data_IF_317449639487
#
_entry.id   IF_317449639487
#
_cell.length_a   1.000
_cell.length_b   1.000
_cell.length_c   1.000
_cell.angle_alpha   90.00
_cell.angle_beta   90.00
_cell.angle_gamma   90.00
#
_symmetry.space_group_name_H-M   'P 1'
#
loop_
_entity.id
_entity.type
_entity.pdbx_description
1 polymer ?
#
# COMPACT_ATOMS: atom_id res chain seq x y z
N UNK A 1 24.55 -9.96 4.62
CA UNK A 1 23.41 -9.19 4.79
C UNK A 1 22.79 -9.43 6.92
N UNK A 2 22.42 -8.38 6.69
CA UNK A 2 21.67 -8.60 8.63
C UNK A 2 20.37 -9.68 8.17
N UNK A 3 20.44 -10.41 9.19
CA UNK A 3 19.41 -11.15 9.10
C UNK A 3 17.97 -10.86 9.09
N UNK A 4 16.68 -10.60 8.36
CA UNK A 4 15.23 -10.25 8.78
C UNK A 4 14.85 -11.19 9.22
N UNK A 5 13.98 -10.58 9.84
CA UNK A 5 13.11 -11.60 10.76
C UNK A 5 11.37 -11.00 10.87
N UNK A 6 11.44 -9.84 10.27
CA UNK A 6 10.23 -9.45 10.06
C UNK A 6 10.14 -8.87 8.61
N UNK A 7 9.18 -8.72 7.67
CA UNK A 7 8.83 -7.47 6.22
C UNK A 7 7.47 -7.14 6.38
N UNK A 8 7.49 -6.14 6.70
CA UNK A 8 6.26 -5.03 6.18
C UNK A 8 5.95 -4.97 4.93
N UNK A 9 4.58 -5.09 4.25
CA UNK A 9 4.19 -4.71 2.96
C UNK A 9 3.30 -3.85 2.88
N UNK A 10 3.66 -2.78 1.97
CA UNK A 10 3.00 -2.25 1.53
C UNK A 10 1.35 -3.09 0.62
N UNK A 11 0.27 -2.64 0.73
CA UNK A 11 -0.22 -3.60 -0.17
C UNK A 11 -0.51 -3.34 -1.55
N UNK A 12 -0.87 -1.85 -2.40
CA UNK A 12 -1.36 -1.89 -3.70
C UNK A 12 -0.12 -1.23 -4.51
N UNK A 13 -0.19 -1.46 -5.01
CA UNK A 13 1.21 -1.43 -6.46
C UNK A 13 2.31 -2.33 -5.58
N UNK A 14 2.34 -2.98 -4.25
CA UNK A 14 3.06 -3.68 -3.93
C UNK A 14 2.89 -5.41 -3.68
N UNK A 15 2.11 -5.50 -2.97
CA UNK A 15 1.63 -7.51 -3.42
C UNK A 15 0.57 -7.41 -4.49
N UNK A 16 -0.54 -5.98 -4.48
CA UNK A 16 -1.22 -6.17 -5.53
C UNK A 16 -1.20 -5.33 -6.42
N UNK A 17 -1.91 -5.84 -7.85
CA UNK A 17 -1.35 -5.41 -9.42
C UNK A 17 -3.06 -4.30 -9.24
N UNK A 18 -2.98 -3.61 -8.44
CA UNK A 18 -4.43 -2.24 -7.81
C UNK A 18 -4.30 -0.81 -8.29
N UNK A 19 -2.74 -0.42 -8.94
CA UNK A 19 -2.95 0.64 -8.71
C UNK A 19 -3.92 1.72 -10.23
N UNK A 20 -3.92 0.56 -11.24
CA UNK A 20 -4.54 1.08 -12.29
C UNK A 20 -6.46 1.18 -11.76
N UNK A 21 -6.65 0.46 -10.83
CA UNK A 21 -7.82 0.72 -9.96
C UNK A 21 -7.92 2.03 -9.24
N UNK A 22 -7.24 2.87 -8.44
CA UNK A 22 -6.40 3.60 -7.47
C UNK A 22 -6.39 5.03 -8.50
N UNK A 23 -5.56 4.92 -9.48
CA UNK A 23 -5.90 5.80 -10.06
C UNK A 23 -6.85 6.84 -11.12
N UNK A 24 -7.67 5.92 -10.91
CA UNK A 24 -9.14 6.06 -11.76
C UNK A 24 -10.26 6.53 -10.77
N UNK A 25 -10.22 5.84 -9.09
CA UNK A 25 -11.04 6.01 -8.30
C UNK A 25 -11.79 7.04 -8.21
N UNK A 26 -11.30 8.02 -7.98
CA UNK A 26 -11.30 10.27 -7.70
C UNK A 26 -11.77 10.05 -8.55
N UNK A 27 -11.53 9.78 -9.99
CA UNK A 27 -12.19 10.46 -10.96
C UNK A 27 -14.07 10.35 -11.34
N UNK A 28 -13.91 8.66 -11.37
CA UNK A 28 -15.19 7.55 -10.94
C UNK A 28 -15.92 8.27 -10.25
N UNK A 29 -15.67 8.30 -8.97
CA UNK A 29 -16.27 8.87 -8.01
C UNK A 29 -16.89 9.95 -8.44
N UNK A 30 -16.29 11.34 -8.65
CA UNK A 30 -16.40 12.36 -9.09
C UNK A 30 -17.66 12.21 -10.27
N UNK A 31 -17.53 11.35 -11.15
CA UNK A 31 -18.71 11.11 -12.75
C UNK A 31 -19.58 10.79 -11.94
N UNK A 32 -19.87 10.02 -11.13
CA UNK A 32 -21.21 9.16 -10.35
C UNK A 32 -21.62 10.13 -9.87
N UNK A 33 -21.01 10.91 -8.91
CA UNK A 33 -21.98 12.48 -8.51
C UNK A 33 -22.45 13.44 -9.18
N UNK A 34 -22.08 12.83 -10.85
CA UNK A 34 -22.98 14.44 -11.73
C UNK A 34 -21.39 15.04 -12.18
N UNK A 35 -19.91 15.27 -11.06
CA UNK A 35 -19.10 16.17 -11.28
C UNK A 35 -18.04 15.76 -12.37
N UNK A 36 -17.58 16.73 -12.73
CA UNK A 36 -16.61 16.98 -13.21
C UNK A 36 -15.21 17.21 -12.84
N UNK A 37 -14.40 16.29 -12.96
CA UNK A 37 -13.22 16.18 -12.12
C UNK A 37 -11.83 17.48 -12.92
N UNK A 38 -11.21 17.78 -12.09
CA UNK A 38 -10.02 18.46 -12.71
C UNK A 38 -8.83 17.69 -13.26
N UNK A 39 -8.18 18.11 -14.26
CA UNK A 39 -7.55 17.40 -14.99
C UNK A 39 -5.95 17.10 -13.84
N UNK A 40 -5.99 17.56 -12.92
CA UNK A 40 -4.87 17.10 -11.91
C UNK A 40 -5.32 16.60 -10.90
N UNK A 41 -6.92 15.51 -10.62
CA UNK A 41 -7.26 14.83 -9.60
C UNK A 41 -6.49 14.00 -9.51
N UNK A 42 -5.87 13.16 -10.31
CA UNK A 42 -4.91 11.87 -10.14
C UNK A 42 -4.29 12.41 -9.46
N UNK A 43 -3.36 13.31 -9.86
CA UNK A 43 -1.44 13.93 -9.27
C UNK A 43 -2.29 14.27 -7.84
N UNK A 44 -3.40 15.21 -7.10
CA UNK A 44 -3.68 15.10 -6.14
C UNK A 44 -4.05 14.04 -4.81
N UNK A 45 -4.54 13.30 -5.55
CA UNK A 45 -4.83 12.18 -4.89
C UNK A 45 -3.73 10.90 -4.25
N UNK A 46 -2.53 11.16 -5.10
CA UNK A 46 -1.91 10.00 -5.08
C UNK A 46 -1.18 9.95 -3.99
N UNK A 47 -1.10 10.67 -2.80
CA UNK A 47 -0.16 11.28 -1.83
C UNK A 47 -1.36 11.09 -0.34
N UNK A 48 -2.83 11.61 -0.64
CA UNK A 48 -3.47 11.64 0.14
C UNK A 48 -4.18 10.28 0.70
N UNK A 49 -4.20 10.32 2.37
CA UNK A 49 -5.33 9.29 2.76
C UNK A 49 -6.93 9.45 2.72
N UNK A 50 -7.57 8.36 2.73
CA UNK A 50 -8.88 8.24 2.71
C UNK A 50 -9.34 9.73 3.00
N UNK A 51 -9.28 9.91 4.19
CA UNK A 51 -9.71 10.78 4.86
C UNK A 51 -9.21 12.49 4.46
N UNK A 52 -8.11 12.69 3.86
CA UNK A 52 -7.83 13.90 2.81
C UNK A 52 -8.49 13.58 1.68
N UNK A 53 -8.70 13.10 0.99
CA UNK A 53 -9.19 12.70 0.16
C UNK A 53 -11.01 12.98 0.22
N UNK A 54 -11.82 12.73 0.84
CA UNK A 54 -12.92 12.75 1.03
C UNK A 54 -12.90 14.80 1.63
N UNK A 55 -11.96 15.08 2.80
CA UNK A 55 -11.83 16.13 2.59
C UNK A 55 -11.80 17.53 1.79
N UNK A 56 -10.84 17.12 0.51
CA UNK A 56 -10.75 17.41 -0.42
C UNK A 56 -11.96 17.39 -1.34
N UNK A 57 -12.90 16.15 -1.86
CA UNK A 57 -13.98 16.14 -2.44
C UNK A 57 -14.88 17.26 -1.73
N UNK A 58 -15.13 17.11 -0.58
CA UNK A 58 -16.02 18.26 0.10
C UNK A 58 -15.97 19.73 -0.16
N UNK A 59 -14.25 20.49 0.14
CA UNK A 59 -14.27 21.66 -0.06
C UNK A 59 -13.63 21.91 -1.57
N UNK A 60 -13.22 20.95 -2.40
CA UNK A 60 -12.78 21.81 -3.74
C UNK A 60 -14.11 21.59 -4.94
N UNK A 61 -15.24 20.83 -4.76
CA UNK A 61 -16.13 20.08 -5.14
C UNK A 61 -17.63 20.00 -4.44
N UNK A 62 -17.51 20.28 -3.69
CA UNK A 62 -18.97 20.88 -3.01
C UNK A 62 -19.93 19.38 -3.03
N UNK A 63 -18.86 18.65 -2.13
CA UNK A 63 -19.91 17.16 -2.21
C UNK A 63 -20.65 17.33 -0.35
N UNK A 64 -21.84 17.19 -0.75
CA UNK A 64 -22.04 17.92 0.46
C UNK A 64 -22.79 16.50 0.95
N UNK A 65 -21.89 15.71 1.76
CA UNK A 65 -21.43 14.72 2.56
C UNK A 65 -20.34 14.62 3.48
N UNK A 66 -20.53 13.96 4.80
CA UNK A 66 -19.83 13.48 6.03
C UNK A 66 -18.56 13.04 4.89
N UNK A 67 -17.29 13.08 6.00
CA UNK A 67 -15.90 12.43 5.26
C UNK A 67 -16.16 10.90 5.57
N UNK A 68 -16.85 10.24 6.15
CA UNK A 68 -17.00 8.59 6.68
C UNK A 68 -17.95 8.37 5.46
N UNK A 69 -18.79 9.26 5.23
CA UNK A 69 -20.09 8.55 4.26
C UNK A 69 -19.12 8.41 2.42
N UNK A 70 -18.52 9.79 2.33
CA UNK A 70 -17.56 9.56 1.07
C UNK A 70 -16.76 8.41 0.74
N UNK A 71 -16.14 8.33 2.29
CA UNK A 71 -15.15 7.14 2.18
C UNK A 71 -15.85 5.64 2.16
N UNK A 72 -17.16 5.30 2.78
CA UNK A 72 -17.91 4.72 2.22
C UNK A 72 -18.57 4.27 0.91
N UNK A 73 -18.95 5.66 0.26
CA UNK A 73 -19.44 5.23 -1.10
C UNK A 73 -18.04 4.67 -2.07
N UNK A 74 -16.77 5.60 -1.55
CA UNK A 74 -15.76 5.32 -2.20
C UNK A 74 -15.45 4.04 -2.57
N UNK A 75 -15.40 2.99 -0.93
CA UNK A 75 -14.82 1.70 -0.52
C UNK A 75 -15.72 0.38 -1.28
N UNK A 76 -16.88 1.02 -1.26
CA UNK A 76 -18.41 0.03 -1.57
C UNK A 76 -17.98 0.29 -3.26
N UNK A 77 -17.90 1.00 -3.62
CA UNK A 77 -17.57 1.33 -5.52
C UNK A 77 -16.55 0.52 -5.82
N UNK A 78 -15.05 0.34 -5.21
CA UNK A 78 -14.09 -0.36 -5.95
C UNK A 78 -14.33 -1.95 -4.75
N UNK A 79 -15.31 -2.05 -3.91
CA UNK A 79 -14.90 -3.43 -2.95
C UNK A 79 -15.23 -4.68 -3.95
N UNK A 80 -16.07 -4.61 -5.03
CA UNK A 80 -16.77 -5.74 -5.85
C UNK A 80 -14.80 -6.16 -6.80
N UNK A 81 -13.92 -5.13 -6.74
CA UNK A 81 -12.81 -5.49 -7.62
C UNK A 81 -11.65 -5.87 -6.71
N UNK A 82 -12.18 -5.40 -5.64
CA UNK A 82 -10.92 -6.06 -4.61
C UNK A 82 -11.38 -7.86 -4.42
N UNK A 83 -12.85 -7.81 -3.83
CA UNK A 83 -13.01 -9.22 -4.00
C UNK A 83 -13.14 -10.24 -4.91
N UNK A 84 -13.12 -9.57 -6.28
CA UNK A 84 -13.19 -10.73 -7.52
C UNK A 84 -12.38 -10.71 -8.86
N UNK A 85 -11.63 -9.22 -8.28
CA UNK A 85 -10.51 -9.14 -9.91
C UNK A 85 -9.10 -8.99 -9.54
N UNK A 86 -8.81 -7.96 -8.18
CA UNK A 86 -7.56 -7.68 -7.83
C UNK A 86 -6.83 -8.95 -7.83
N UNK A 87 -5.95 -9.22 -8.53
CA UNK A 87 -4.68 -10.07 -8.60
C UNK A 87 -3.70 -9.95 -7.50
N UNK A 88 -2.90 -10.89 -7.22
CA UNK A 88 -1.62 -10.31 -6.33
C UNK A 88 -0.36 -10.52 -7.71
N UNK A 89 0.50 -9.38 -7.20
CA UNK A 89 1.79 -9.14 -8.45
C UNK A 89 2.35 -10.28 -8.57
N UNK A 90 2.91 -11.05 -10.00
CA UNK A 90 3.45 -11.95 -10.56
C UNK A 90 4.41 -12.21 -9.75
N UNK A 91 5.10 -13.17 -9.28
CA UNK A 91 6.00 -13.76 -8.63
C UNK A 91 5.84 -13.42 -6.71
N UNK A 92 4.88 -13.12 -6.56
CA UNK A 92 4.76 -12.79 -5.22
C UNK A 92 4.74 -13.95 -4.20
N UNK A 93 3.61 -14.86 -4.74
CA UNK A 93 3.13 -16.03 -3.97
C UNK A 93 4.55 -17.27 -3.38
N UNK A 94 6.06 -17.79 -4.09
CA UNK A 94 6.69 -18.44 -3.82
C UNK A 94 7.53 -17.27 -2.81
N UNK A 95 7.93 -15.74 -2.82
CA UNK A 95 8.32 -15.14 -1.83
C UNK A 95 7.51 -15.15 -0.21
N UNK A 96 6.13 -15.12 -0.55
CA UNK A 96 5.48 -15.66 0.60
C UNK A 96 5.67 -16.86 1.62
N UNK A 97 6.24 -18.16 0.43
CA UNK A 97 6.24 -19.15 0.73
C UNK A 97 7.48 -19.58 1.73
N UNK A 98 8.36 -18.85 1.17
CA UNK A 98 9.91 -18.76 1.58
C UNK A 98 10.15 -17.86 2.82
N UNK A 99 9.57 -16.99 2.87
CA UNK A 99 9.38 -16.34 4.14
C UNK A 99 8.70 -16.88 4.94
N UNK A 100 7.58 -17.87 4.94
CA UNK A 100 6.85 -18.17 6.01
C UNK A 100 8.05 -19.40 6.46
N UNK A 101 8.78 -20.37 5.39
CA UNK A 101 9.11 -21.23 5.41
C UNK A 101 10.56 -20.88 6.69
N UNK A 102 11.04 -19.68 6.71
CA UNK A 102 12.51 -19.20 7.22
C UNK A 102 11.87 -18.55 8.72
N UNK A 103 10.17 -19.14 8.77
CA UNK A 103 10.12 -18.29 10.16
C UNK A 103 9.95 -16.95 10.05
N UNK A 104 10.15 -15.80 8.95
CA UNK A 104 10.21 -14.75 9.01
C UNK A 104 8.50 -13.58 8.78
N UNK A 105 8.36 -13.48 10.00
CA UNK A 105 6.94 -12.60 10.70
C UNK A 105 6.78 -11.86 9.04
N UNK A 106 5.24 -11.61 9.18
CA UNK A 106 5.01 -11.01 7.77
C UNK A 106 3.49 -10.33 8.33
N UNK A 107 3.63 -8.88 7.93
CA UNK A 107 2.54 -8.01 8.20
C UNK A 107 1.96 -7.12 6.86
N UNK A 108 0.93 -6.46 7.10
CA UNK A 108 0.76 -5.49 5.73
C UNK A 108 0.58 -4.14 6.46
N UNK A 109 0.51 -2.78 5.89
CA UNK A 109 0.68 -1.74 6.59
C UNK A 109 0.51 -1.13 5.36
N UNK A 110 -0.91 -0.74 5.31
CA UNK A 110 -1.55 0.42 4.13
C UNK A 110 -2.08 1.37 4.29
N UNK A 111 -2.28 2.29 3.19
CA UNK A 111 -3.37 3.34 2.71
C UNK A 111 -4.71 2.87 3.10
N UNK A 112 -5.17 2.06 2.18
CA UNK A 112 -6.46 1.38 1.67
C UNK A 112 -6.92 0.64 2.91
N UNK A 113 -8.18 0.93 3.18
CA UNK A 113 -9.44 0.51 4.24
C UNK A 113 -9.39 -1.13 4.83
N UNK A 114 -9.03 -1.43 5.40
CA UNK A 114 -9.10 -3.22 5.42
C UNK A 114 -10.38 -4.06 5.21
N UNK A 115 -11.54 -3.34 4.99
CA UNK A 115 -12.20 -4.44 4.25
C UNK A 115 -12.04 -5.05 2.93
N UNK A 116 -11.51 -4.29 2.27
CA UNK A 116 -10.97 -3.86 1.00
C UNK A 116 -9.76 -5.33 0.51
N UNK A 117 -8.65 -4.33 1.46
CA UNK A 117 -7.62 -5.75 1.51
C UNK A 117 -7.83 -7.44 2.60
N UNK A 118 -8.52 -7.43 3.46
CA UNK A 118 -9.39 -8.70 3.74
C UNK A 118 -9.86 -9.24 2.55
N UNK A 119 -10.55 -8.51 1.47
CA UNK A 119 -11.29 -9.01 0.66
C UNK A 119 -10.23 -9.49 -0.76
N UNK A 120 -9.07 -9.18 -0.80
CA UNK A 120 -8.33 -8.98 -1.77
C UNK A 120 -7.32 -10.55 -1.44
N UNK A 121 -7.01 -10.06 0.20
CA UNK A 121 -6.01 -11.74 0.64
C UNK A 121 -7.06 -12.87 0.59
N UNK A 122 -8.30 -13.01 1.00
CA UNK A 122 -9.34 -14.12 0.45
C UNK A 122 -9.07 -14.14 -0.62
N UNK A 123 -9.44 -13.57 -1.61
CA UNK A 123 -9.76 -13.48 -3.09
C UNK A 123 -8.32 -14.44 -3.88
N UNK A 124 -7.22 -13.88 -3.68
CA UNK A 124 -5.91 -14.58 -3.96
C UNK A 124 -5.79 -15.59 -2.62
N UNK A 125 -6.35 -16.16 -1.64
CA UNK A 125 -5.76 -17.13 -1.19
C UNK A 125 -4.80 -16.88 0.14
N UNK A 126 -4.08 -15.40 0.44
CA UNK A 126 -2.76 -15.45 0.71
C UNK A 126 -3.23 -14.62 2.50
N UNK A 127 -3.98 -14.69 2.78
CA UNK A 127 -4.28 -14.74 4.35
C UNK A 127 -4.22 -15.19 4.69
N UNK A 128 -3.00 -16.31 5.34
CA UNK A 128 -2.43 -17.15 6.33
C UNK A 128 -1.42 -16.79 6.02
N UNK A 129 -0.67 -15.98 5.13
CA UNK A 129 1.00 -15.71 5.56
C UNK A 129 0.62 -14.45 6.06
N UNK A 130 0.08 -13.46 6.61
CA UNK A 130 0.29 -12.55 7.60
C UNK A 130 -0.48 -12.51 9.17
N UNK A 131 0.62 -12.07 9.85
CA UNK A 131 0.44 -11.61 11.49
C UNK A 131 -0.56 -10.57 12.01
N UNK A 132 -0.83 -10.28 11.05
CA UNK A 132 -1.76 -8.96 10.74
C UNK A 132 -1.96 -7.98 9.63
N UNK A 133 -3.00 -7.41 9.58
CA UNK A 133 -2.75 -5.84 8.88
C UNK A 133 -2.88 -4.36 9.75
N UNK A 134 -2.42 -3.58 9.31
CA UNK A 134 -2.84 -2.45 9.71
C UNK A 134 -2.80 -1.17 8.62
N UNK A 135 -3.90 -0.11 8.96
CA UNK A 135 -4.15 0.64 7.86
C UNK A 135 -3.54 2.11 8.87
N UNK A 136 -3.87 2.74 7.48
CA UNK A 136 -3.46 4.56 7.87
C UNK A 136 -4.42 5.02 8.61
N UNK A 137 -5.60 4.56 8.32
CA UNK A 137 -6.92 5.14 9.38
C UNK A 137 -7.31 4.97 11.05
N UNK A 138 -6.43 3.33 10.90
CA UNK A 138 -6.68 2.81 12.75
C UNK A 138 -5.09 3.11 12.70
N UNK A 139 -4.02 3.69 12.29
CA UNK A 139 -3.04 4.20 12.81
C UNK A 139 -3.13 6.13 13.46
N UNK A 140 -4.09 6.49 12.42
CA UNK A 140 -4.51 7.97 12.69
C UNK A 140 -3.51 9.20 12.01
N UNK A 141 -2.71 8.16 10.92
CA UNK A 141 -1.31 8.68 10.03
C UNK A 141 -1.52 8.47 8.62
N UNK A 142 -1.05 8.60 7.57
CA UNK A 142 -0.54 8.36 6.45
C UNK A 142 0.59 8.34 6.37
N UNK A 143 0.77 7.02 5.43
CA UNK A 143 2.30 6.78 5.28
C UNK A 143 3.44 8.06 5.25
N UNK A 144 3.17 9.08 5.40
CA UNK A 144 4.38 10.65 5.05
C UNK A 144 4.68 10.66 6.98
N UNK A 145 3.93 9.61 7.58
CA UNK A 145 4.63 9.47 9.25
C UNK A 145 4.71 8.30 9.47
N UNK A 146 5.51 8.07 9.91
CA UNK A 146 6.49 6.97 10.10
C UNK A 146 5.96 5.75 11.40
N UNK A 147 4.86 6.06 11.99
CA UNK A 147 4.02 5.37 12.73
C UNK A 147 3.43 4.73 12.21
N UNK A 148 2.87 3.97 11.02
CA UNK A 148 2.32 3.06 10.94
C UNK A 148 3.62 1.50 10.78
N UNK A 149 4.71 2.08 10.27
CA UNK A 149 5.44 0.98 10.18
C UNK A 149 6.57 0.86 11.52
N UNK A 150 6.19 1.65 12.45
CA UNK A 150 6.59 1.39 13.91
C UNK A 150 5.56 0.25 14.56
N UNK A 151 4.29 1.03 14.26
CA UNK A 151 3.42 -0.02 14.42
C UNK A 151 3.13 -1.65 14.89
N UNK A 152 3.60 -1.59 12.73
CA UNK A 152 3.52 -2.90 12.33
C UNK A 152 5.13 -3.45 13.12
N UNK A 153 5.95 -2.85 13.28
CA UNK A 153 7.42 -3.65 13.84
C UNK A 153 6.71 -4.36 15.37
N UNK A 154 6.48 -3.83 16.18
CA UNK A 154 6.11 -4.22 17.24
C UNK A 154 4.88 -4.96 17.32
N UNK A 155 3.72 -5.12 16.01
CA UNK A 155 3.28 -6.16 16.00
C UNK A 155 4.14 -7.32 15.74
N UNK A 156 4.83 -7.51 14.66
CA UNK A 156 5.77 -8.88 14.32
C UNK A 156 7.08 -8.60 15.39
N UNK A 157 6.65 -7.72 17.10
CA UNK A 157 8.08 -7.97 17.47
C UNK A 157 9.07 -8.59 17.48
N UNK A 158 9.90 -7.33 16.26
CA UNK A 158 11.11 -7.66 15.63
C UNK A 158 11.48 -5.85 16.37
N UNK A 159 12.94 -6.32 15.89
CA UNK A 159 13.70 -5.31 15.66
C UNK A 159 13.91 -3.85 14.38
N UNK A 160 14.27 -2.71 14.37
CA UNK A 160 14.20 -2.10 13.37
C UNK A 160 15.25 -2.31 12.13
N UNK A 161 16.57 -2.92 13.29
CA UNK A 161 17.63 -3.41 12.02
C UNK A 161 17.30 -5.05 12.14
N UNK A 162 16.24 -5.65 11.75
CA UNK A 162 15.85 -6.96 11.46
C UNK A 162 14.49 -6.86 10.81
N UNK A 163 13.95 -5.88 10.76
CA UNK A 163 12.74 -5.53 9.97
C UNK A 163 13.10 -4.34 8.40
N UNK A 164 12.34 -5.97 7.21
CA UNK A 164 12.61 -5.09 5.92
C UNK A 164 11.07 -4.08 5.79
N UNK A 165 10.69 -3.28 4.93
CA UNK A 165 9.86 -2.52 4.96
C UNK A 165 9.60 -2.72 3.07
N UNK A 166 8.41 -3.30 2.54
CA UNK A 166 8.73 -3.35 0.74
C UNK A 166 7.47 -2.54 0.73
N UNK A 167 7.80 -1.43 -0.31
CA UNK A 167 7.40 -0.58 -0.66
C UNK A 167 7.00 0.18 -2.57
N UNK A 168 6.43 0.16 -3.01
CA UNK A 168 6.40 1.05 -4.19
C UNK A 168 6.43 2.34 -4.47
N UNK A 169 5.71 2.98 -3.78
CA UNK A 169 5.43 4.71 -3.53
C UNK A 169 6.73 5.01 -3.12
N UNK A 170 7.20 6.56 -3.47
CA UNK A 170 8.28 6.91 -3.55
C UNK A 170 8.19 8.43 -1.92
N UNK A 171 7.08 8.58 -1.82
CA UNK A 171 7.12 8.95 -0.43
C UNK A 171 6.52 8.51 0.88
N UNK A 172 6.32 7.41 0.87
CA UNK A 172 6.39 6.12 1.66
C UNK A 172 7.33 5.47 1.94
N UNK A 173 8.19 5.05 0.83
CA UNK A 173 9.63 4.54 0.99
C UNK A 173 10.30 5.69 1.69
N UNK A 174 10.59 6.78 1.31
CA UNK A 174 11.26 7.74 1.61
C UNK A 174 10.90 7.83 2.96
N UNK A 175 9.78 7.57 3.41
CA UNK A 175 9.52 7.73 5.29
C UNK A 175 10.25 6.48 5.71
N UNK A 176 10.30 5.31 5.38
CA UNK A 176 10.50 4.27 6.43
C UNK A 176 12.08 4.67 5.93
N UNK A 177 12.55 4.72 4.70
CA UNK A 177 14.04 4.77 4.90
C UNK A 177 14.35 5.83 6.12
N UNK A 178 13.99 7.19 6.17
CA UNK A 178 14.36 8.01 7.08
C UNK A 178 14.16 7.61 8.60
N UNK A 179 13.11 6.80 8.74
CA UNK A 179 12.96 5.87 10.06
C UNK A 179 13.67 5.04 10.62
N UNK A 180 14.82 4.79 9.62
CA UNK A 180 16.20 4.13 9.58
C UNK A 180 15.57 2.49 9.41
N UNK A 181 14.90 1.80 8.82
CA UNK A 181 14.46 0.31 8.37
C UNK A 181 14.65 0.15 7.17
N UNK A 182 15.13 -1.08 7.06
CA UNK A 182 15.70 -1.62 5.68
C UNK A 182 14.65 -1.95 4.96
N UNK A 183 14.79 -1.12 3.43
CA UNK A 183 14.00 -0.50 2.59
C UNK A 183 14.24 -1.82 1.05
N UNK A 184 12.84 -2.34 0.98
CA UNK A 184 12.83 -3.22 -0.88
C UNK A 184 11.87 -2.20 -1.12
N UNK A 185 12.59 -2.05 -2.73
CA UNK A 185 11.64 -1.25 -3.70
C UNK A 185 10.77 -2.16 -4.58
N UNK A 186 9.69 -1.99 -4.60
CA UNK A 186 9.66 -3.16 -5.82
C UNK A 186 8.35 -2.13 -7.06
N UNK A 187 9.20 -2.31 -8.23
CA UNK A 187 8.96 -1.29 -9.41
C UNK A 187 7.13 -1.63 -9.44
N UNK A 188 6.67 -0.41 -9.39
CA UNK A 188 5.09 -0.35 -10.20
C UNK A 188 4.85 0.73 -11.18
N UNK A 189 4.64 0.29 -12.24
CA UNK A 189 4.25 1.45 -13.38
C UNK A 189 3.81 2.85 -13.27
N UNK A 190 2.75 2.60 -11.94
CA UNK A 190 2.41 4.12 -11.63
C UNK A 190 3.28 5.24 -10.56
N UNK A 191 4.70 4.24 -10.33
CA UNK A 191 6.07 4.68 -9.57
C UNK A 191 7.35 5.06 -10.39
N UNK A 192 6.79 5.22 -12.16
CA UNK A 192 7.89 5.26 -12.57
C UNK A 192 8.52 6.31 -12.96
N UNK A 193 7.85 7.23 -12.60
CA UNK A 193 8.08 9.07 -12.39
C UNK A 193 9.43 8.96 -11.92
N UNK A 194 9.44 8.77 -10.47
CA UNK A 194 10.25 9.04 -9.40
C UNK A 194 11.42 7.23 -9.46
N UNK A 195 11.37 6.11 -10.34
CA UNK A 195 12.40 4.93 -10.24
C UNK A 195 13.91 5.44 -10.03
N UNK A 196 14.30 6.49 -10.60
CA UNK A 196 15.87 6.92 -10.36
C UNK A 196 15.78 7.36 -9.04
N UNK A 197 14.67 7.64 -8.17
CA UNK A 197 15.09 8.02 -6.69
C UNK A 197 14.43 7.07 -5.77
N UNK A 198 13.85 6.47 -6.41
CA UNK A 198 13.54 5.07 -5.45
C UNK A 198 14.84 3.92 -5.66
N UNK A 199 15.26 3.57 -6.96
CA UNK A 199 16.55 2.70 -7.14
C UNK A 199 17.48 3.50 -5.91
N UNK A 200 18.16 5.00 -6.09
CA UNK A 200 19.06 5.18 -5.28
C UNK A 200 18.76 5.20 -3.39
N UNK A 201 16.96 5.39 -3.53
CA UNK A 201 17.10 5.82 -2.00
C UNK A 201 16.73 4.01 -1.16
N UNK A 202 16.65 2.63 -2.09
CA UNK A 202 16.53 1.40 -1.88
C UNK A 202 17.58 0.63 -1.12
N UNK A 203 17.42 0.05 -0.70
CA UNK A 203 18.69 -1.48 0.23
C UNK A 203 18.55 -2.41 -0.57
N UNK A 204 16.98 -2.68 -0.98
CA UNK A 204 17.22 -3.66 -2.37
C UNK A 204 15.87 -3.17 -3.14
N UNK A 205 16.31 -3.09 -4.66
CA UNK A 205 15.39 -2.67 -5.79
C UNK A 205 14.83 -3.69 -6.48
N UNK A 206 13.59 -4.45 -6.46
CA UNK A 206 12.97 -5.25 -7.14
C UNK A 206 12.44 -4.49 -8.66
N UNK A 207 12.71 -5.37 -9.48
CA UNK A 207 12.59 -5.00 -11.06
C UNK A 207 10.89 -5.89 -10.98
N UNK A 208 10.66 -7.02 -10.03
CA UNK A 208 9.97 -7.86 -10.29
C UNK A 208 9.80 -8.81 -8.83
N UNK A 209 9.06 -9.31 -8.36
CA UNK A 209 9.05 -10.78 -7.18
C UNK A 209 10.05 -11.56 -7.28
N UNK A 210 10.26 -11.81 -9.16
CA UNK A 210 11.11 -12.95 -9.36
C UNK A 210 12.55 -12.54 -8.92
N UNK A 211 12.76 -11.69 -8.76
CA UNK A 211 14.32 -10.91 -8.18
C UNK A 211 14.64 -11.10 -7.22
N UNK A 212 13.70 -11.31 -6.15
CA UNK A 212 13.60 -11.86 -4.71
C UNK A 212 14.60 -12.71 -4.46
N UNK A 213 14.66 -14.13 -4.85
CA UNK A 213 15.95 -15.33 -4.35
C UNK A 213 17.06 -14.55 -5.03
N UNK A 214 17.74 -13.68 -5.35
CA UNK A 214 18.84 -13.09 -6.42
C UNK A 214 19.23 -12.22 -5.69
N UNK A 215 18.81 -11.03 -4.81
CA UNK A 215 18.62 -10.19 -3.97
C UNK A 215 18.53 -10.23 -2.29
N UNK A 216 18.20 -11.20 -1.70
CA UNK A 216 17.63 -11.55 -0.08
C UNK A 216 17.71 -13.01 0.14
#
# INVERSE_FOLDING_TARGET
MREIKGVIFDADGTLFDSMGLWDQAGEIYLRRKGIRPGKDIRERLETMTMEESAAYFRSSYGIDLEREDIIKEINSMIFDCYEKEIRIKPGLLPVLEDLKRRSVRMCIATSTDRPLIEAALRHNGINGYFDGILTCTEAGAGKRNPRIYQMAMKLLDTKKEETLVVEDACFAAETAKKAGFLLAVIRDFYSEKDRDKLFKLADIYLESWEDWERKI
#
